data_IF_536269587929
#
_entry.id   IF_536269587929
#
_cell.length_a   1.000
_cell.length_b   1.000
_cell.length_c   1.000
_cell.angle_alpha   90.00
_cell.angle_beta   90.00
_cell.angle_gamma   90.00
#
_symmetry.space_group_name_H-M   'P 1'
#
loop_
_entity.id
_entity.type
_entity.pdbx_description
1 polymer ?
#
# COMPACT_ATOMS: atom_id res chain seq x y z
N UNK A 1 9.58 -30.43 6.86
CA UNK A 1 8.34 -30.23 6.70
C UNK A 1 7.24 -31.28 5.65
N UNK A 2 5.73 -31.19 6.36
CA UNK A 2 5.01 -32.22 5.55
C UNK A 2 4.38 -31.50 4.00
N UNK A 3 3.96 -31.88 2.66
CA UNK A 3 3.44 -31.65 1.77
C UNK A 3 2.55 -30.79 2.22
N UNK A 4 1.68 -31.01 2.87
CA UNK A 4 0.21 -30.33 3.71
C UNK A 4 0.83 -29.28 4.06
N UNK A 5 1.78 -29.04 5.26
CA UNK A 5 2.25 -28.16 6.16
C UNK A 5 2.58 -26.39 4.43
N UNK A 6 3.37 -27.35 3.46
CA UNK A 6 3.88 -26.39 2.91
C UNK A 6 2.67 -25.94 1.71
N UNK A 7 1.66 -26.53 1.51
CA UNK A 7 0.29 -26.19 1.07
C UNK A 7 -0.06 -25.29 1.60
N UNK A 8 -0.12 -24.98 2.90
CA UNK A 8 -1.08 -24.43 3.97
C UNK A 8 -0.16 -22.64 3.97
N UNK A 9 1.25 -23.06 4.05
CA UNK A 9 2.44 -21.85 3.84
C UNK A 9 2.10 -21.32 2.63
N UNK A 10 2.08 -21.57 1.71
CA UNK A 10 1.44 -21.53 -0.08
C UNK A 10 0.45 -20.57 0.55
N UNK A 11 -0.80 -21.44 0.08
CA UNK A 11 -2.18 -20.72 0.45
C UNK A 11 -2.40 -19.21 1.07
N UNK A 12 -1.72 -19.52 2.46
CA UNK A 12 -1.86 -18.11 3.17
C UNK A 12 -0.90 -17.09 3.35
N UNK A 13 0.06 -17.30 2.46
CA UNK A 13 1.18 -16.37 1.76
C UNK A 13 0.19 -15.58 0.40
N UNK A 14 -0.58 -16.23 -0.30
CA UNK A 14 -0.84 -15.73 -1.47
C UNK A 14 -2.30 -15.11 -0.94
N UNK A 15 -2.77 -15.00 0.23
CA UNK A 15 -4.16 -14.67 1.08
C UNK A 15 -3.68 -13.55 1.50
N UNK A 16 -2.62 -13.50 2.37
CA UNK A 16 -1.96 -11.96 3.12
C UNK A 16 -1.57 -11.14 2.16
N UNK A 17 -1.05 -11.65 1.05
CA UNK A 17 -0.42 -10.70 -0.30
C UNK A 17 -2.40 -9.79 -0.44
N UNK A 18 -2.79 -10.57 -0.86
CA UNK A 18 -4.33 -10.51 -1.79
C UNK A 18 -4.79 -9.58 -0.41
N UNK A 19 -5.09 -9.83 0.65
CA UNK A 19 -5.78 -8.96 1.66
C UNK A 19 -4.77 -7.57 1.86
N UNK A 20 -3.31 -7.47 1.80
CA UNK A 20 -2.82 -6.49 1.80
C UNK A 20 -3.24 -5.52 0.86
N UNK A 21 -3.45 -6.38 0.02
CA UNK A 21 -3.64 -5.09 -1.51
C UNK A 21 -5.27 -4.87 -1.44
N UNK A 22 -6.14 -5.60 -0.68
CA UNK A 22 -7.73 -5.04 -0.43
C UNK A 22 -7.94 -4.19 1.04
N UNK A 23 -6.45 -4.32 1.72
CA UNK A 23 -6.32 -2.91 2.79
C UNK A 23 -5.86 -1.67 2.20
N UNK A 24 -4.97 -1.75 1.04
CA UNK A 24 -4.60 -0.41 0.39
C UNK A 24 -5.76 0.03 -0.28
N UNK A 25 -6.65 -0.58 -0.99
CA UNK A 25 -7.63 -0.04 -1.46
C UNK A 25 -8.73 0.76 -0.86
N UNK A 26 -9.18 -0.13 0.13
CA UNK A 26 -10.08 0.48 1.55
C UNK A 26 -9.40 1.48 2.29
N UNK A 27 -8.23 1.47 2.45
CA UNK A 27 -7.34 3.03 3.11
C UNK A 27 -7.75 3.94 2.05
N UNK A 28 -7.11 4.16 0.90
CA UNK A 28 -7.32 4.76 0.09
C UNK A 28 -8.71 4.98 -0.57
N UNK A 29 -9.49 4.04 -0.69
CA UNK A 29 -10.90 4.48 -0.68
C UNK A 29 -11.62 5.34 0.25
N UNK A 30 -11.00 5.69 1.24
CA UNK A 30 -11.28 5.85 2.28
C UNK A 30 -11.39 7.83 2.35
N UNK A 31 -10.33 8.42 1.40
CA UNK A 31 -10.14 9.37 0.96
C UNK A 31 -11.84 9.77 0.54
N UNK A 32 -12.18 9.25 -0.75
CA UNK A 32 -13.39 9.81 -1.23
C UNK A 32 -14.46 9.62 -0.55
N UNK A 33 -14.76 8.90 0.74
CA UNK A 33 -15.67 8.43 1.64
C UNK A 33 -15.45 9.82 2.65
N UNK A 34 -14.47 10.54 2.92
CA UNK A 34 -14.11 11.50 3.90
C UNK A 34 -13.86 12.78 3.12
N UNK A 35 -13.78 13.05 1.72
CA UNK A 35 -13.47 14.62 1.58
C UNK A 35 -14.46 15.51 1.25
N UNK A 36 -16.09 14.94 1.30
CA UNK A 36 -16.97 15.73 1.50
C UNK A 36 -17.56 16.12 2.56
N UNK A 37 -17.36 15.85 4.08
CA UNK A 37 -16.74 15.62 5.24
C UNK A 37 -16.27 17.50 5.27
N UNK A 38 -14.90 17.32 4.91
CA UNK A 38 -14.24 18.11 4.74
C UNK A 38 -14.06 19.36 3.99
N UNK A 39 -15.46 19.44 3.43
CA UNK A 39 -15.56 20.26 2.01
C UNK A 39 -14.61 20.27 0.95
N UNK A 40 -13.90 19.14 0.52
CA UNK A 40 -13.44 19.27 -0.36
C UNK A 40 -14.06 18.67 -1.34
N UNK A 41 -14.26 19.30 -2.54
CA UNK A 41 -14.68 19.17 -4.24
C UNK A 41 -14.35 17.58 -4.50
N UNK A 42 -15.17 17.34 -5.50
CA UNK A 42 -14.45 16.36 -6.46
C UNK A 42 -13.26 16.31 -7.35
N UNK A 43 -12.67 17.57 -7.57
CA UNK A 43 -11.47 17.98 -8.71
C UNK A 43 -10.79 19.20 -7.57
N UNK A 44 -9.66 19.34 -8.73
CA UNK A 44 -8.52 20.12 -8.42
C UNK A 44 -7.30 19.57 -7.73
N UNK A 45 -6.30 20.73 -7.10
CA UNK A 45 -5.45 20.27 -6.44
C UNK A 45 -5.34 19.90 -4.82
N UNK A 46 -6.37 20.23 -4.02
CA UNK A 46 -6.80 20.15 -2.88
C UNK A 46 -7.44 18.25 -3.08
N UNK A 47 -7.88 18.13 -3.81
CA UNK A 47 -8.46 16.85 -3.82
C UNK A 47 -7.49 15.62 -4.02
N UNK A 48 -6.74 16.07 -5.20
CA UNK A 48 -5.37 15.21 -5.42
C UNK A 48 -4.44 15.23 -4.40
N UNK A 49 -4.46 15.76 -4.04
CA UNK A 49 -3.06 16.07 -2.65
C UNK A 49 -3.80 15.29 -1.10
N UNK A 50 -5.08 15.07 -1.32
CA UNK A 50 -5.70 14.80 -0.57
C UNK A 50 -5.78 13.33 -0.91
N UNK A 51 -5.83 12.90 -1.83
CA UNK A 51 -6.41 11.29 -2.48
C UNK A 51 -4.62 10.86 -2.58
N UNK A 52 -3.70 11.81 -2.58
CA UNK A 52 -2.12 10.98 -2.60
C UNK A 52 -2.11 10.93 -0.98
N UNK A 53 -2.26 11.89 0.04
CA UNK A 53 -2.34 11.42 1.42
C UNK A 53 -2.59 10.31 1.71
N UNK A 54 -3.93 9.83 1.89
CA UNK A 54 -4.73 8.34 1.55
C UNK A 54 -3.79 7.47 0.95
N UNK A 55 -3.31 7.33 -0.13
CA UNK A 55 -3.09 6.66 -1.20
C UNK A 55 -1.39 5.99 -0.37
N UNK A 56 -0.74 7.17 0.33
CA UNK A 56 0.92 6.80 1.06
C UNK A 56 0.51 6.02 2.51
N UNK A 57 -1.38 6.59 3.05
CA UNK A 57 -1.49 5.51 4.24
C UNK A 57 -1.52 4.57 3.78
N UNK A 58 -1.97 4.19 2.67
CA UNK A 58 -2.86 2.62 2.34
C UNK A 58 -1.90 1.56 2.09
N UNK A 59 -0.24 2.46 1.01
CA UNK A 59 0.28 1.56 1.40
C UNK A 59 1.54 1.76 2.93
N UNK A 60 1.38 2.25 3.09
CA UNK A 60 1.90 2.42 4.96
C UNK A 60 1.30 1.28 5.48
N UNK A 61 -0.36 0.99 5.42
CA UNK A 61 -0.89 0.20 5.92
C UNK A 61 -0.63 -0.90 5.49
N UNK A 62 -0.87 -1.08 4.10
CA UNK A 62 -0.87 -2.47 3.64
C UNK A 62 0.53 -3.50 3.82
N UNK A 63 1.37 -2.52 3.52
CA UNK A 63 3.03 -3.23 3.96
C UNK A 63 3.38 -3.62 4.90
N UNK A 64 2.80 -2.79 6.25
CA UNK A 64 2.38 -3.48 7.73
C UNK A 64 1.53 -4.61 8.01
N UNK A 65 0.53 -4.56 7.28
CA UNK A 65 -0.31 -5.62 7.37
C UNK A 65 0.43 -6.66 6.77
N UNK A 66 0.71 -6.79 5.73
CA UNK A 66 1.82 -7.56 4.96
C UNK A 66 2.42 -8.33 5.84
N UNK A 67 3.44 -7.79 6.47
CA UNK A 67 4.61 -8.10 7.10
C UNK A 67 4.09 -8.82 8.71
N UNK A 68 2.83 -7.70 9.18
CA UNK A 68 2.64 -8.69 10.46
C UNK A 68 2.01 -9.56 10.49
N UNK A 69 0.94 -10.09 9.33
CA UNK A 69 0.46 -11.49 9.07
C UNK A 69 0.77 -12.18 8.08
N UNK A 70 1.77 -12.28 7.59
CA UNK A 70 2.80 -12.73 7.12
C UNK A 70 2.80 -14.07 8.08
N UNK A 71 2.49 -15.33 6.84
CA UNK A 71 2.53 -16.81 7.17
C UNK A 71 4.26 -17.49 8.21
N UNK A 72 4.87 -16.89 7.27
CA UNK A 72 6.52 -16.94 7.28
C UNK A 72 6.93 -15.48 6.46
N UNK A 73 8.55 -15.41 7.26
CA UNK A 73 9.28 -14.11 6.27
C UNK A 73 8.77 -12.99 6.23
N UNK A 74 8.33 -12.09 7.31
CA UNK A 74 7.33 -10.54 7.84
C UNK A 74 8.07 -9.56 6.47
N UNK A 75 9.39 -9.59 6.61
CA UNK A 75 10.04 -8.82 5.86
C UNK A 75 9.77 -9.25 4.45
N UNK A 76 9.92 -10.32 3.76
CA UNK A 76 9.84 -10.74 2.08
C UNK A 76 8.42 -10.17 2.07
N UNK A 77 6.83 -10.41 2.51
CA UNK A 77 5.58 -10.60 2.26
C UNK A 77 5.61 -8.79 2.22
N UNK A 78 5.72 -8.08 3.31
CA UNK A 78 6.07 -6.55 2.64
C UNK A 78 6.63 -6.38 1.76
N UNK A 79 7.76 -6.80 1.34
CA UNK A 79 8.87 -6.34 0.51
C UNK A 79 7.68 -6.64 -1.01
N UNK A 80 6.92 -7.97 -1.29
CA UNK A 80 6.61 -7.83 -2.23
C UNK A 80 5.49 -6.90 -2.06
N UNK A 81 4.80 -6.75 -1.20
CA UNK A 81 3.71 -5.48 -1.79
C UNK A 81 3.80 -4.45 -1.74
N UNK A 82 4.92 -3.86 -1.23
CA UNK A 82 5.90 -2.58 -0.91
C UNK A 82 6.82 -2.47 -3.06
N UNK A 83 7.02 -4.10 -3.40
CA UNK A 83 7.49 -3.96 -5.04
C UNK A 83 6.21 -3.53 -5.93
N UNK A 84 4.92 -4.21 -5.52
CA UNK A 84 3.74 -4.12 -6.29
C UNK A 84 3.28 -2.44 -6.22
N UNK A 85 3.32 -2.23 -5.27
CA UNK A 85 3.29 -0.54 -5.05
C UNK A 85 3.93 0.17 -5.92
N UNK A 86 5.49 -0.36 -5.72
CA UNK A 86 6.45 0.50 -6.56
C UNK A 86 6.23 0.36 -7.44
N UNK A 87 5.48 -0.70 -8.53
CA UNK A 87 5.37 -0.90 -10.00
C UNK A 87 4.89 0.07 -10.33
N UNK A 88 3.45 -0.18 -9.31
CA UNK A 88 2.29 0.41 -9.87
C UNK A 88 2.32 2.23 -10.26
N UNK A 89 3.16 2.90 -9.07
CA UNK A 89 3.64 4.03 -8.60
C UNK A 89 4.13 4.41 -9.72
N UNK A 90 5.46 3.50 -10.35
CA UNK A 90 6.75 4.11 -11.52
C UNK A 90 5.43 3.91 -13.20
N UNK A 91 4.59 2.76 -12.86
CA UNK A 91 3.59 2.90 -13.86
C UNK A 91 2.63 4.45 -14.32
N UNK A 92 2.33 4.60 -13.20
CA UNK A 92 1.53 5.38 -12.70
C UNK A 92 2.20 6.71 -13.38
N UNK A 93 3.42 6.97 -12.80
CA UNK A 93 4.55 8.52 -13.62
C UNK A 93 4.89 8.09 -14.77
N UNK A 94 4.71 7.12 -15.33
CA UNK A 94 5.08 6.87 -16.98
C UNK A 94 4.12 7.07 -17.67
N UNK A 95 3.09 6.44 -17.56
CA UNK A 95 2.07 6.40 -18.27
C UNK A 95 0.92 7.57 -18.36
N UNK A 96 0.77 7.99 -17.02
CA UNK A 96 0.06 9.33 -16.33
C UNK A 96 0.68 10.72 -15.94
N UNK A 97 1.86 10.29 -16.06
CA UNK A 97 2.86 11.53 -15.62
C UNK A 97 2.34 12.70 -16.75
N UNK A 98 2.16 12.95 -17.34
CA UNK A 98 1.91 14.11 -18.39
C UNK A 98 0.32 14.79 -17.88
N UNK A 99 -0.44 13.52 -17.50
CA UNK A 99 -2.03 14.04 -16.91
C UNK A 99 -1.90 14.26 -15.70
N UNK A 100 -0.95 14.47 -14.95
CA UNK A 100 -1.08 14.66 -13.19
C UNK A 100 -0.08 15.99 -13.54
N UNK A 101 0.20 17.01 -11.81
CA UNK A 101 1.18 18.00 -11.80
C UNK A 101 2.06 17.43 -11.63
N UNK A 102 3.68 18.17 -11.64
CA UNK A 102 4.79 17.43 -11.42
C UNK A 102 5.54 16.90 -10.35
N UNK A 103 4.37 18.17 -9.17
CA UNK A 103 4.61 18.11 -7.49
C UNK A 103 3.48 16.60 -7.37
N UNK A 104 3.14 16.30 -7.99
CA UNK A 104 2.13 15.01 -7.55
C UNK A 104 2.80 13.98 -7.69
N UNK A 105 3.63 13.75 -9.15
CA UNK A 105 4.46 12.48 -9.50
C UNK A 105 5.12 12.26 -8.92
N UNK A 106 6.33 13.75 -7.98
CA UNK A 106 7.19 13.61 -7.13
C UNK A 106 6.71 13.02 -5.64
N UNK A 107 6.02 13.31 -5.31
CA UNK A 107 5.39 13.32 -4.30
C UNK A 107 5.36 11.61 -3.71
N UNK A 108 4.17 11.16 -4.75
CA UNK A 108 4.45 10.06 -5.17
C UNK A 108 5.55 8.71 -5.23
N UNK A 109 6.40 9.14 -5.75
CA UNK A 109 7.69 8.42 -5.86
C UNK A 109 9.03 8.81 -4.83
N UNK A 110 8.79 10.02 -3.71
CA UNK A 110 9.31 10.37 -2.79
C UNK A 110 8.32 9.57 -1.53
N UNK A 111 7.05 9.18 -1.90
CA UNK A 111 6.70 8.01 -0.97
C UNK A 111 6.90 7.13 -0.39
N UNK A 112 7.54 6.10 -1.40
CA UNK A 112 7.94 4.88 -1.56
C UNK A 112 8.86 4.27 -0.50
N UNK A 113 9.67 5.28 0.05
CA UNK A 113 10.56 4.52 1.27
C UNK A 113 9.65 4.86 2.09
N UNK A 114 9.02 6.20 2.58
CA UNK A 114 7.80 6.06 3.57
C UNK A 114 7.05 4.83 3.39
N UNK A 115 6.19 4.40 2.69
CA UNK A 115 5.66 3.28 2.32
C UNK A 115 5.83 2.11 2.85
N UNK A 116 7.58 1.46 2.50
CA UNK A 116 8.14 0.79 3.15
C UNK A 116 8.54 1.04 4.36
N UNK A 117 8.36 1.59 5.39
CA UNK A 117 8.74 1.88 6.79
C UNK A 117 7.49 1.03 7.31
N UNK A 118 6.46 0.78 6.65
CA UNK A 118 5.14 0.06 7.41
C UNK A 118 5.86 -1.58 7.50
N UNK A 119 6.48 -2.07 6.68
CA UNK A 119 7.11 -3.64 6.98
C UNK A 119 7.94 -3.43 8.01
N UNK A 120 8.61 -2.74 8.70
CA UNK A 120 9.33 -2.57 9.92
C UNK A 120 8.54 -2.53 10.53
N UNK A 121 6.79 -1.82 10.70
CA UNK A 121 6.50 -1.32 12.01
C UNK A 121 5.36 -2.57 12.07
N UNK A 122 5.09 -3.25 10.78
CA UNK A 122 3.94 -5.20 10.88
C UNK A 122 5.21 -5.71 11.66
N UNK A 123 6.61 -5.94 11.15
CA UNK A 123 7.64 -7.03 11.54
C UNK A 123 7.62 -6.90 12.91
N UNK A 124 7.21 -5.85 13.59
CA UNK A 124 8.17 -5.37 15.11
C UNK A 124 6.62 -5.59 15.64
N UNK A 125 5.69 -5.57 15.77
CA UNK A 125 4.21 -5.61 16.40
C UNK A 125 3.34 -6.51 16.06
N UNK A 126 3.92 -8.04 15.36
CA UNK A 126 3.80 -9.13 15.02
C UNK A 126 3.38 -10.28 16.52
N UNK A 127 2.11 -10.77 16.18
CA UNK A 127 1.56 -11.62 17.35
C UNK A 127 2.19 -12.47 17.36
N UNK A 128 3.03 -12.68 18.47
CA UNK A 128 3.48 -14.15 18.90
C UNK A 128 3.04 -15.88 19.06
#
# INVERSE_FOLDING_TARGET
MSALSLAKTVVLSVLCVVVALFVLGMVSGAAGWIAPWIGLGDGGQPRLAWDLGWTILGGLAATAFAARYAPTLPYLHGGVVWAVIAAASAYAAWDLGSDFPFWFVLVLLLSLPLQAAGIWLGARYRPQ
#
